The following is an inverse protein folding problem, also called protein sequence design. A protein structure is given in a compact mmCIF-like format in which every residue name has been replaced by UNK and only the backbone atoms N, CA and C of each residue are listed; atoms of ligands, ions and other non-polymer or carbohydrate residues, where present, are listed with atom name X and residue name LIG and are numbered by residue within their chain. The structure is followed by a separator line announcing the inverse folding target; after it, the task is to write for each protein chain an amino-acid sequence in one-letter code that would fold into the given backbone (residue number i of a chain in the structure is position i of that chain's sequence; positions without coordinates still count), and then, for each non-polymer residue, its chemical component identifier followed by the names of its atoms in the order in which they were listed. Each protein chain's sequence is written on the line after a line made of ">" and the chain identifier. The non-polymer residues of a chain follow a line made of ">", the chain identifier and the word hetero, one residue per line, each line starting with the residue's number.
data_IF_684585957932
#
_entry.id   IF_684585957932
#
_cell.length_a   1.000
_cell.length_b   1.000
_cell.length_c   1.000
_cell.angle_alpha   90.00
_cell.angle_beta   90.00
_cell.angle_gamma   90.00
#
_symmetry.space_group_name_H-M   'P 1'
#
loop_
_entity.id
_entity.type
_entity.pdbx_description
1 polymer ?
#
# COMPACT_ATOMS: atom_id res chain seq x y z
N UNK A 1 -14.50 -22.32 101.86
CA UNK A 1 -14.98 -23.02 100.72
C UNK A 1 -15.57 -21.79 99.51
N UNK A 2 -16.67 -20.59 99.91
CA UNK A 2 -17.32 -20.16 99.39
C UNK A 2 -16.34 -19.23 98.41
N UNK A 3 -15.50 -18.40 98.81
CA UNK A 3 -14.36 -17.73 97.71
C UNK A 3 -13.51 -18.77 96.94
N UNK A 4 -13.05 -19.77 96.78
CA UNK A 4 -12.54 -21.13 96.49
C UNK A 4 -13.35 -21.43 95.16
N UNK A 5 -14.74 -21.56 95.42
CA UNK A 5 -15.32 -21.77 94.27
C UNK A 5 -15.65 -20.75 93.49
N UNK A 6 -16.20 -19.31 94.37
CA UNK A 6 -17.01 -18.43 93.58
C UNK A 6 -16.12 -16.93 92.90
N UNK A 7 -14.99 -16.98 93.72
CA UNK A 7 -13.67 -15.91 93.20
C UNK A 7 -13.89 -15.84 91.26
N UNK A 8 -14.01 -16.51 90.79
CA UNK A 8 -13.95 -16.27 88.94
C UNK A 8 -15.30 -15.17 88.58
N UNK A 9 -16.07 -15.09 89.47
CA UNK A 9 -17.42 -14.09 89.16
C UNK A 9 -16.73 -12.61 89.64
N UNK A 10 -15.74 -12.51 90.18
CA UNK A 10 -15.31 -10.77 90.53
C UNK A 10 -13.80 -11.13 90.21
N UNK A 11 -13.60 -9.93 88.75
CA UNK A 11 -12.24 -9.59 88.45
C UNK A 11 -11.16 -9.23 89.51
N UNK A 12 -11.40 -9.01 90.76
CA UNK A 12 -10.41 -8.77 91.55
C UNK A 12 -9.96 -10.00 92.45
N UNK A 13 -11.02 -10.69 92.76
CA UNK A 13 -10.31 -11.98 93.40
C UNK A 13 -9.84 -13.26 92.67
N UNK A 14 -10.38 -13.24 91.03
CA UNK A 14 -9.64 -14.02 90.02
C UNK A 14 -8.70 -13.69 89.06
N UNK A 15 -7.51 -14.65 89.07
CA UNK A 15 -7.53 -15.69 89.27
C UNK A 15 -7.41 -16.14 90.52
N UNK A 16 -6.39 -15.17 91.12
CA UNK A 16 -5.94 -15.56 92.43
C UNK A 16 -5.86 -14.62 93.58
N UNK A 17 -6.61 -15.02 94.78
CA UNK A 17 -6.52 -14.25 95.90
C UNK A 17 -5.31 -14.54 96.54
N UNK A 18 -4.87 -13.38 96.98
CA UNK A 18 -3.46 -13.24 97.83
C UNK A 18 -3.52 -12.70 99.85
N UNK A 19 -5.23 -12.19 99.57
CA UNK A 19 -5.38 -11.42 101.22
C UNK A 19 -5.93 -12.72 101.69
N UNK A 20 -6.18 -12.15 103.15
CA UNK A 20 -7.36 -12.65 104.14
C UNK A 20 -8.56 -13.22 103.25
N UNK A 21 -8.96 -14.60 103.52
CA UNK A 21 -10.37 -15.01 102.77
C UNK A 21 -11.77 -14.21 103.13
N UNK A 22 -11.63 -13.59 104.56
CA UNK A 22 -12.63 -13.11 105.12
C UNK A 22 -13.06 -12.06 103.77
N UNK A 23 -11.79 -10.52 103.43
CA UNK A 23 -11.86 -9.92 102.56
C UNK A 23 -12.16 -10.21 101.22
N UNK A 24 -11.98 -11.64 100.88
CA UNK A 24 -11.91 -12.11 99.55
C UNK A 24 -13.81 -12.33 99.18
N UNK A 25 -14.17 -12.69 100.02
CA UNK A 25 -15.42 -12.95 100.42
C UNK A 25 -16.62 -11.84 100.27
N UNK A 26 -15.82 -10.51 100.90
CA UNK A 26 -16.41 -9.40 101.19
C UNK A 26 -17.07 -8.78 99.68
N UNK A 27 -15.85 -8.77 99.69
CA UNK A 27 -15.15 -7.93 98.13
C UNK A 27 -15.92 -8.70 96.84
N UNK A 28 -15.72 -10.41 96.65
CA UNK A 28 -16.69 -11.04 95.95
C UNK A 28 -18.31 -10.87 96.20
N UNK A 29 -19.06 -10.58 97.63
CA UNK A 29 -20.57 -10.48 97.56
C UNK A 29 -20.74 -8.79 97.14
N UNK A 30 -19.54 -8.06 97.34
CA UNK A 30 -19.82 -6.68 97.09
C UNK A 30 -20.15 -6.82 95.39
N UNK A 31 -19.09 -7.06 94.76
CA UNK A 31 -19.30 -7.36 93.18
C UNK A 31 -20.56 -7.87 93.01
N UNK A 32 -20.85 -9.17 93.35
CA UNK A 32 -22.61 -10.13 93.29
C UNK A 32 -23.44 -8.84 93.71
N UNK A 33 -23.62 -7.98 94.24
CA UNK A 33 -24.77 -6.70 94.26
C UNK A 33 -25.77 -7.15 95.66
N UNK A 34 -25.05 -8.30 96.96
CA UNK A 34 -25.99 -8.44 97.86
C UNK A 34 -26.35 -7.72 98.72
N UNK A 35 -27.58 -7.47 99.02
CA UNK A 35 -27.78 -6.87 100.02
C UNK A 35 -27.80 -6.91 101.61
N UNK A 36 -26.91 -5.73 102.56
CA UNK A 36 -27.21 -6.27 103.77
C UNK A 36 -27.83 -7.34 104.88
N UNK A 37 -28.93 -7.55 104.41
CA UNK A 37 -29.85 -8.39 104.94
C UNK A 37 -30.15 -9.71 104.21
N UNK A 38 -29.76 -9.74 103.29
CA UNK A 38 -29.39 -11.16 102.55
C UNK A 38 -28.62 -12.12 102.82
N UNK A 39 -27.38 -11.84 103.30
CA UNK A 39 -25.90 -12.26 103.73
C UNK A 39 -25.63 -11.28 105.43
N UNK A 40 -24.88 -12.40 106.13
CA UNK A 40 -24.13 -12.21 107.46
C UNK A 40 -22.52 -12.51 106.95
N UNK A 41 -22.01 -11.80 107.68
CA UNK A 41 -20.24 -12.53 108.01
C UNK A 41 -20.30 -13.03 109.48
N UNK A 42 -19.78 -14.35 109.54
CA UNK A 42 -19.28 -14.67 110.35
C UNK A 42 -18.02 -15.04 110.66
N UNK A 43 -17.28 -15.29 111.67
CA UNK A 43 -15.85 -15.71 112.31
C UNK A 43 -15.29 -16.25 110.80
N UNK A 44 -16.05 -17.54 110.43
CA UNK A 44 -15.20 -18.33 109.66
C UNK A 44 -16.11 -18.96 108.81
N UNK A 45 -17.67 -18.29 108.71
CA UNK A 45 -18.30 -18.79 107.76
C UNK A 45 -19.39 -17.61 107.20
N UNK A 46 -19.70 -18.03 105.55
CA UNK A 46 -20.66 -16.89 105.34
C UNK A 46 -22.27 -17.57 105.63
N UNK A 47 -23.12 -16.37 105.93
CA UNK A 47 -24.88 -16.93 106.25
C UNK A 47 -25.54 -16.68 105.23
N UNK A 48 -26.62 -17.00 104.09
CA UNK A 48 -26.71 -16.54 103.00
C UNK A 48 -28.99 -16.79 103.83
N UNK A 49 -29.40 -15.80 103.61
CA UNK A 49 -30.77 -15.90 104.15
C UNK A 49 -31.56 -16.23 103.56
N UNK A 50 -31.72 -15.91 101.96
CA UNK A 50 -32.59 -16.50 101.07
C UNK A 50 -31.94 -17.64 100.16
N UNK A 51 -32.04 -18.54 99.54
CA UNK A 51 -32.04 -19.76 99.07
C UNK A 51 -31.98 -18.92 97.28
N UNK A 52 -32.68 -17.65 97.01
CA UNK A 52 -32.97 -17.09 95.68
C UNK A 52 -31.44 -16.46 95.67
N UNK A 53 -31.03 -15.87 96.18
CA UNK A 53 -29.32 -15.35 96.07
C UNK A 53 -28.23 -16.23 96.08
N UNK A 54 -28.68 -17.68 96.34
CA UNK A 54 -27.68 -18.42 96.18
C UNK A 54 -27.46 -19.06 94.77
N UNK A 55 -29.11 -19.37 94.84
CA UNK A 55 -29.15 -20.02 93.29
C UNK A 55 -29.03 -18.89 91.95
N UNK A 56 -29.36 -17.62 92.67
CA UNK A 56 -28.27 -16.50 90.99
C UNK A 56 -26.82 -16.57 91.13
N UNK A 57 -26.49 -16.52 92.32
CA UNK A 57 -24.95 -17.14 92.40
C UNK A 57 -24.35 -18.17 91.41
N UNK A 58 -25.48 -19.67 91.88
CA UNK A 58 -24.74 -20.66 91.15
C UNK A 58 -24.68 -20.20 89.38
N UNK A 59 -26.16 -19.86 89.05
CA UNK A 59 -25.83 -19.54 87.79
C UNK A 59 -24.85 -18.41 87.01
N UNK A 60 -24.93 -17.47 87.61
CA UNK A 60 -23.74 -16.37 87.91
C UNK A 60 -22.61 -17.33 87.38
N UNK A 61 -22.40 -18.32 88.38
CA UNK A 61 -21.06 -19.15 88.09
C UNK A 61 -20.98 -19.73 86.76
N UNK A 62 -22.01 -20.95 86.61
CA UNK A 62 -21.99 -21.74 85.05
C UNK A 62 -21.75 -20.62 84.03
N UNK A 63 -22.69 -19.90 83.88
CA UNK A 63 -22.57 -18.64 83.08
C UNK A 63 -21.01 -18.38 83.15
N UNK A 64 -20.06 -17.81 83.98
CA UNK A 64 -18.96 -17.54 83.75
C UNK A 64 -17.90 -18.53 83.68
N UNK A 65 -18.02 -19.50 84.16
CA UNK A 65 -17.35 -20.91 83.59
C UNK A 65 -17.43 -21.19 81.87
N UNK A 66 -18.60 -21.24 81.32
CA UNK A 66 -18.77 -20.85 80.06
C UNK A 66 -18.09 -20.44 79.24
N UNK A 67 -17.77 -18.77 79.55
CA UNK A 67 -17.42 -17.82 79.39
C UNK A 67 -15.66 -17.75 79.21
N UNK A 68 -15.49 -17.94 80.49
CA UNK A 68 -13.92 -18.50 80.45
C UNK A 68 -13.30 -19.06 79.64
N UNK A 69 -14.28 -20.67 79.39
CA UNK A 69 -13.65 -21.29 78.98
C UNK A 69 -13.81 -21.02 77.38
N UNK A 70 -14.72 -20.24 76.58
CA UNK A 70 -14.42 -19.41 75.36
C UNK A 70 -13.75 -18.63 75.41
N UNK A 71 -12.97 -17.43 76.04
CA UNK A 71 -12.20 -17.06 76.41
C UNK A 71 -10.57 -17.58 76.02
N UNK A 72 -10.67 -19.04 76.89
CA UNK A 72 -9.25 -19.73 76.75
C UNK A 72 -8.96 -20.67 75.14
N UNK A 73 -10.53 -20.69 74.71
CA UNK A 73 -10.59 -21.41 73.55
C UNK A 73 -10.28 -20.67 71.80
N UNK A 74 -10.87 -19.57 72.66
CA UNK A 74 -10.70 -18.62 71.33
C UNK A 74 -9.06 -17.83 71.54
N UNK A 75 -8.34 -17.62 72.63
CA UNK A 75 -6.87 -17.36 73.13
C UNK A 75 -6.59 -18.73 72.06
N UNK A 76 -6.54 -19.89 72.24
CA UNK A 76 -5.70 -21.06 71.62
C UNK A 76 -5.55 -21.13 69.92
N UNK A 77 -7.29 -21.03 69.72
CA UNK A 77 -7.61 -20.95 68.19
C UNK A 77 -7.09 -19.55 67.30
N UNK A 78 -6.73 -19.03 68.12
CA UNK A 78 -5.89 -17.66 67.68
C UNK A 78 -4.67 -17.91 67.62
N UNK A 79 -4.09 -18.63 68.97
CA UNK A 79 -2.65 -19.17 68.55
C UNK A 79 -2.22 -19.81 67.29
N UNK A 80 -3.19 -21.21 67.44
CA UNK A 80 -3.11 -22.25 66.38
C UNK A 80 -3.49 -21.30 64.48
N UNK A 81 -4.21 -21.05 64.96
CA UNK A 81 -4.48 -20.05 63.56
C UNK A 81 -2.93 -19.19 62.95
N UNK A 82 -2.65 -18.73 63.89
CA UNK A 82 -1.45 -17.51 63.56
C UNK A 82 -0.33 -18.52 63.32
N UNK A 83 -0.29 -19.77 63.76
CA UNK A 83 1.25 -20.66 63.58
C UNK A 83 0.45 -21.43 62.36
N UNK A 84 -0.09 -21.63 62.02
CA UNK A 84 -0.34 -22.34 60.59
C UNK A 84 0.04 -21.21 59.51
N UNK A 85 -0.76 -19.86 59.58
CA UNK A 85 -0.68 -18.88 58.81
C UNK A 85 0.80 -18.28 58.76
N UNK A 86 1.55 -18.43 59.77
CA UNK A 86 3.13 -17.88 59.74
C UNK A 86 3.84 -19.42 58.38
N UNK A 87 3.66 -20.40 58.94
CA UNK A 87 4.10 -22.01 58.52
C UNK A 87 3.66 -21.82 56.74
N UNK A 88 2.44 -21.36 56.56
CA UNK A 88 2.31 -21.15 55.34
C UNK A 88 2.56 -20.19 54.47
N UNK A 89 2.70 -18.93 55.18
CA UNK A 89 3.52 -17.98 54.36
C UNK A 89 5.03 -17.88 54.33
N UNK A 90 5.73 -18.93 55.58
CA UNK A 90 7.35 -18.93 55.11
C UNK A 90 7.36 -19.94 54.07
N UNK A 91 6.31 -21.22 54.26
CA UNK A 91 6.62 -22.00 52.89
C UNK A 91 6.32 -21.36 51.49
N UNK A 92 5.39 -20.23 51.40
CA UNK A 92 5.01 -19.35 49.87
C UNK A 92 6.39 -18.76 49.68
N UNK A 93 7.08 -17.82 50.86
CA UNK A 93 8.10 -17.12 51.07
C UNK A 93 9.32 -18.12 50.36
N UNK A 94 9.26 -19.23 50.81
CA UNK A 94 10.40 -20.16 50.15
C UNK A 94 10.44 -20.23 48.78
N UNK A 95 9.32 -20.48 48.25
CA UNK A 95 8.90 -21.63 46.99
C UNK A 95 9.17 -19.76 45.68
N UNK A 96 8.70 -19.07 46.79
CA UNK A 96 9.01 -17.69 45.39
C UNK A 96 10.19 -17.33 45.73
N UNK A 97 11.08 -17.22 46.21
CA UNK A 97 12.40 -16.95 46.40
C UNK A 97 13.20 -17.81 45.46
N UNK A 98 13.53 -19.10 45.79
CA UNK A 98 13.58 -20.42 44.72
C UNK A 98 12.96 -20.21 43.81
N UNK A 99 11.81 -19.29 43.21
CA UNK A 99 11.45 -19.50 41.76
C UNK A 99 11.96 -17.90 41.35
N UNK A 100 12.00 -17.03 41.61
CA UNK A 100 12.63 -15.67 41.92
C UNK A 100 14.02 -16.10 41.23
N UNK A 101 15.41 -16.55 41.65
CA UNK A 101 16.33 -17.47 41.74
C UNK A 101 16.55 -18.47 40.50
N UNK A 102 15.28 -19.48 40.54
CA UNK A 102 15.53 -19.79 39.03
C UNK A 102 15.59 -18.98 37.77
N UNK A 103 14.61 -18.17 38.01
CA UNK A 103 14.19 -17.68 37.11
C UNK A 103 15.45 -16.63 36.61
N UNK A 104 16.24 -15.95 37.51
CA UNK A 104 17.37 -15.09 37.40
C UNK A 104 18.79 -16.10 36.81
N UNK A 105 18.64 -17.39 37.02
CA UNK A 105 19.69 -17.94 36.43
C UNK A 105 19.53 -18.26 35.12
N UNK A 106 18.81 -18.80 34.95
CA UNK A 106 17.95 -18.84 33.13
C UNK A 106 18.07 -17.77 32.59
N UNK A 107 18.16 -16.68 33.18
CA UNK A 107 17.80 -15.31 32.28
C UNK A 107 19.52 -15.04 32.17
N UNK A 108 20.50 -15.16 33.16
CA UNK A 108 21.91 -15.33 32.96
C UNK A 108 22.59 -16.26 32.05
N UNK A 109 22.02 -17.63 31.77
CA UNK A 109 21.91 -17.95 30.87
C UNK A 109 21.52 -18.19 29.19
N UNK A 110 20.99 -17.41 29.47
CA UNK A 110 20.39 -16.64 28.02
C UNK A 110 21.46 -16.01 27.83
N UNK A 111 21.52 -14.65 28.69
CA UNK A 111 22.56 -13.72 28.55
C UNK A 111 24.21 -14.09 28.36
N UNK A 112 24.37 -15.37 28.46
CA UNK A 112 25.49 -15.99 28.57
C UNK A 112 25.98 -16.48 27.17
N UNK A 113 25.07 -16.63 26.61
CA UNK A 113 24.78 -17.83 25.32
C UNK A 113 24.67 -16.74 24.39
N UNK A 114 23.83 -15.59 24.46
CA UNK A 114 24.02 -14.21 23.22
C UNK A 114 25.64 -13.82 23.16
N UNK A 115 25.79 -13.62 24.35
CA UNK A 115 27.38 -12.86 23.99
C UNK A 115 27.78 -14.34 23.62
N UNK A 116 28.02 -15.64 23.71
CA UNK A 116 28.90 -16.95 22.41
C UNK A 116 28.61 -16.34 21.14
N UNK A 117 27.08 -16.13 21.20
CA UNK A 117 26.56 -16.29 19.76
C UNK A 117 27.22 -14.78 19.12
N UNK A 118 27.24 -13.64 20.01
CA UNK A 118 28.18 -12.35 19.08
C UNK A 118 29.50 -12.56 19.15
N UNK A 119 30.04 -12.93 19.59
CA UNK A 119 31.35 -13.23 19.75
C UNK A 119 32.03 -13.83 18.71
N UNK A 120 31.12 -15.33 18.29
CA UNK A 120 31.34 -16.21 17.31
C UNK A 120 30.98 -15.50 16.47
N UNK A 121 30.42 -14.55 15.84
CA UNK A 121 29.73 -13.66 14.60
C UNK A 121 30.55 -12.95 14.32
N UNK A 122 31.34 -12.06 15.13
CA UNK A 122 32.19 -11.29 14.92
C UNK A 122 33.56 -12.05 14.40
N UNK A 123 33.69 -12.93 15.23
CA UNK A 123 35.51 -13.53 15.10
C UNK A 123 34.92 -14.44 13.49
N UNK A 124 33.84 -14.81 13.43
CA UNK A 124 33.48 -15.29 11.25
C UNK A 124 33.81 -13.85 10.53
N UNK A 125 33.13 -12.80 11.03
CA UNK A 125 33.34 -11.47 10.19
C UNK A 125 34.69 -11.13 10.07
N UNK A 126 35.87 -11.34 11.09
CA UNK A 126 37.27 -10.80 10.97
C UNK A 126 37.55 -11.88 10.17
N UNK A 127 37.08 -13.12 10.12
CA UNK A 127 38.11 -14.16 9.41
C UNK A 127 37.26 -14.82 7.23
N UNK A 128 36.25 -13.37 7.30
CA UNK A 128 35.43 -13.77 6.06
C UNK A 128 36.13 -13.95 5.14
N UNK A 129 37.48 -13.60 4.72
CA UNK A 129 38.36 -13.53 3.73
C UNK A 129 39.09 -15.04 3.44
N UNK A 130 39.36 -15.91 4.65
CA UNK A 130 39.69 -16.93 4.78
C UNK A 130 38.78 -18.25 4.00
N UNK A 131 39.36 -19.11 3.82
CA UNK A 131 38.46 -20.60 3.00
C UNK A 131 37.96 -21.24 4.21
N UNK A 132 36.77 -21.59 3.88
CA UNK A 132 35.14 -22.20 4.52
C UNK A 132 36.12 -23.07 5.84
N UNK A 133 36.06 -22.55 6.96
CA UNK A 133 36.05 -23.67 8.15
C UNK A 133 34.94 -23.37 8.83
N UNK A 134 34.63 -24.47 9.79
CA UNK A 134 33.83 -24.86 10.45
C UNK A 134 32.91 -23.16 11.15
N UNK A 135 33.70 -22.55 11.91
CA UNK A 135 33.48 -21.17 12.27
C UNK A 135 33.19 -20.26 11.59
N UNK A 136 33.16 -20.42 10.06
CA UNK A 136 32.90 -19.33 9.38
C UNK A 136 31.71 -19.68 8.21
N UNK A 137 31.54 -20.93 8.64
CA UNK A 137 30.20 -21.34 7.93
C UNK A 137 28.53 -20.57 7.85
N UNK A 138 28.36 -20.49 9.32
CA UNK A 138 27.21 -19.74 9.99
C UNK A 138 27.17 -18.64 9.36
N UNK A 139 28.26 -17.85 9.32
CA UNK A 139 28.09 -16.73 9.07
C UNK A 139 28.27 -15.91 7.71
N UNK A 140 28.47 -17.36 6.54
CA UNK A 140 28.71 -17.26 5.10
C UNK A 140 26.92 -17.38 4.40
N UNK A 141 26.19 -18.71 5.73
CA UNK A 141 25.13 -19.04 5.33
C UNK A 141 24.14 -17.80 5.38
N UNK A 142 24.28 -16.69 6.86
CA UNK A 142 23.25 -15.78 6.88
C UNK A 142 23.65 -14.95 6.32
N UNK A 143 25.08 -14.41 5.61
CA UNK A 143 25.29 -12.81 4.86
C UNK A 143 24.38 -13.68 3.49
N UNK A 144 24.39 -15.27 3.06
CA UNK A 144 23.50 -15.12 1.59
C UNK A 144 22.34 -15.10 1.89
N UNK A 145 21.77 -15.64 2.68
CA UNK A 145 20.03 -15.66 3.58
C UNK A 145 19.69 -14.43 3.19
N UNK A 146 20.39 -13.22 4.07
CA UNK A 146 20.26 -11.83 4.45
C UNK A 146 20.15 -11.27 3.07
N UNK A 147 21.32 -11.49 1.72
CA UNK A 147 20.89 -10.46 0.76
C UNK A 147 20.03 -11.12 -0.13
N UNK A 148 19.70 -12.26 -0.21
CA UNK A 148 18.76 -13.39 -0.97
C UNK A 148 17.34 -12.40 -0.56
N UNK A 149 17.01 -12.31 0.81
CA UNK A 149 16.24 -11.75 1.62
C UNK A 149 15.61 -10.03 1.14
N UNK A 150 16.71 -9.85 1.07
CA UNK A 150 17.16 -8.20 0.96
C UNK A 150 16.59 -7.56 -0.38
N UNK A 151 17.54 -8.69 -1.44
CA UNK A 151 16.96 -8.46 -2.81
C UNK A 151 15.49 -8.67 -3.59
N UNK A 152 15.25 -9.69 -2.99
CA UNK A 152 13.55 -10.07 -3.10
C UNK A 152 12.44 -8.82 -3.06
N UNK A 153 13.15 -8.24 -2.28
CA UNK A 153 12.33 -7.14 -1.96
C UNK A 153 12.47 -5.81 -2.57
N UNK A 154 13.79 -5.63 -2.87
CA UNK A 154 14.29 -4.68 -4.06
C UNK A 154 14.27 -5.54 -5.08
N UNK A 155 13.79 -5.97 -6.02
CA UNK A 155 13.89 -6.43 -7.27
C UNK A 155 13.17 -5.10 -8.04
N UNK A 156 14.00 -5.14 -9.99
CA UNK A 156 13.01 -4.05 -10.84
C UNK A 156 11.73 -4.39 -10.90
N UNK A 157 11.38 -3.24 -10.85
CA UNK A 157 9.12 -3.63 -10.97
C UNK A 157 9.12 -3.55 -12.87
N UNK A 158 10.34 -3.04 -13.53
CA UNK A 158 10.17 -2.73 -15.17
C UNK A 158 11.35 -3.55 -16.13
N UNK A 159 11.09 -4.00 -16.73
CA UNK A 159 12.32 -4.10 -17.84
C UNK A 159 13.28 -3.15 -18.48
N UNK A 160 12.74 -1.98 -17.80
CA UNK A 160 13.98 -0.47 -18.23
C UNK A 160 14.40 -0.42 -16.91
N UNK A 161 14.07 -0.37 -16.00
CA UNK A 161 14.46 -0.39 -14.88
C UNK A 161 16.28 -0.95 -14.92
N UNK A 162 16.88 -0.20 -14.71
CA UNK A 162 18.36 -0.86 -14.79
C UNK A 162 19.01 -0.77 -13.37
N UNK A 163 18.72 0.16 -12.49
CA UNK A 163 19.12 0.55 -11.50
C UNK A 163 18.88 0.49 -10.16
N UNK A 164 17.97 -0.28 -9.91
CA UNK A 164 17.28 -0.42 -8.51
C UNK A 164 17.81 -2.07 -8.06
N UNK A 165 18.57 -2.40 -8.86
CA UNK A 165 19.60 -4.17 -8.05
C UNK A 165 20.74 -3.80 -7.14
N UNK A 166 20.23 -4.30 -5.66
CA UNK A 166 20.61 -3.89 -4.77
C UNK A 166 22.38 -4.75 -4.40
N UNK A 167 23.57 -3.74 -4.18
CA UNK A 167 24.54 -4.26 -4.18
C UNK A 167 25.11 -5.08 -3.56
N UNK A 168 25.70 -6.42 -3.97
CA UNK A 168 26.02 -7.45 -3.19
C UNK A 168 27.11 -7.68 -2.86
N UNK A 169 26.74 -8.35 -1.44
CA UNK A 169 28.52 -8.64 -0.71
C UNK A 169 29.07 -9.11 -1.56
N UNK A 170 30.80 -9.18 -1.10
CA UNK A 170 31.58 -9.51 -2.07
C UNK A 170 31.66 -11.35 -2.61
N UNK A 171 31.24 -12.00 -1.47
CA UNK A 171 30.84 -13.64 -1.60
C UNK A 171 29.56 -13.60 -2.94
N UNK A 172 29.20 -12.65 -2.63
CA UNK A 172 28.04 -13.00 -3.63
C UNK A 172 27.72 -12.52 -5.20
N UNK A 173 28.69 -11.61 -5.07
CA UNK A 173 28.78 -10.82 -6.21
C UNK A 173 28.45 -11.45 -7.93
N UNK A 174 29.31 -12.78 -7.63
CA UNK A 174 28.59 -13.76 -9.01
C UNK A 174 27.64 -14.24 -9.39
N UNK A 175 26.91 -14.66 -7.57
CA UNK A 175 25.83 -15.24 -7.93
C UNK A 175 24.60 -14.18 -8.00
N UNK A 176 24.66 -12.43 -7.40
CA UNK A 176 24.14 -11.80 -7.85
C UNK A 176 24.27 -11.19 -9.55
N UNK A 177 25.23 -11.40 -10.44
CA UNK A 177 25.38 -11.19 -11.58
C UNK A 177 24.55 -12.43 -12.21
N UNK A 178 24.56 -13.67 -12.15
CA UNK A 178 23.45 -14.61 -11.77
C UNK A 178 22.34 -14.05 -12.05
N UNK A 179 21.75 -14.06 -10.68
CA UNK A 179 20.45 -13.84 -10.33
C UNK A 179 19.94 -12.83 -11.09
N UNK A 180 20.94 -11.22 -11.32
CA UNK A 180 19.96 -10.25 -12.36
C UNK A 180 19.91 -11.08 -13.78
N UNK A 181 20.92 -11.33 -14.43
CA UNK A 181 20.71 -12.07 -15.77
C UNK A 181 19.72 -13.13 -15.93
N UNK A 182 19.28 -14.12 -14.73
CA UNK A 182 18.20 -14.50 -15.08
C UNK A 182 16.45 -13.71 -14.83
N UNK A 183 16.69 -12.89 -13.91
CA UNK A 183 15.72 -12.14 -13.65
C UNK A 183 15.36 -11.19 -14.55
N UNK A 184 16.01 -10.19 -15.39
CA UNK A 184 15.77 -9.26 -16.64
C UNK A 184 15.57 -10.46 -17.54
N UNK A 185 15.88 -11.77 -17.91
CA UNK A 185 15.75 -12.55 -18.81
C UNK A 185 14.39 -13.49 -18.79
N UNK A 186 13.58 -13.47 -17.32
CA UNK A 186 12.22 -13.60 -16.85
C UNK A 186 11.57 -12.83 -17.28
N UNK A 187 11.62 -11.06 -16.71
CA UNK A 187 11.07 -10.58 -16.96
C UNK A 187 10.73 -10.04 -18.92
N UNK A 188 11.71 -10.09 -19.48
CA UNK A 188 11.64 -10.35 -20.77
C UNK A 188 10.94 -11.04 -21.53
N UNK A 189 10.88 -12.21 -21.21
CA UNK A 189 9.88 -13.20 -21.80
C UNK A 189 8.78 -13.22 -21.39
N UNK A 190 8.61 -12.54 -19.90
CA UNK A 190 7.28 -12.89 -19.28
C UNK A 190 6.42 -11.61 -20.10
N UNK A 191 6.47 -10.61 -20.32
CA UNK A 191 6.51 -9.32 -21.46
C UNK A 191 6.04 -9.50 -22.62
N UNK A 192 7.31 -10.19 -23.57
CA UNK A 192 7.20 -10.98 -24.31
C UNK A 192 5.83 -12.00 -24.91
N UNK A 193 6.05 -13.12 -24.07
CA UNK A 193 4.80 -14.08 -24.04
C UNK A 193 3.74 -13.20 -23.50
N UNK A 194 3.40 -12.33 -22.66
CA UNK A 194 2.19 -11.60 -21.89
C UNK A 194 1.61 -10.71 -23.01
N UNK A 195 2.41 -10.12 -24.58
CA UNK A 195 1.69 -9.21 -25.19
C UNK A 195 0.66 -9.99 -26.55
N UNK A 196 -0.53 -9.35 -26.00
CA UNK A 196 -0.96 -9.78 -27.15
C UNK A 196 -0.77 -9.61 -28.63
N UNK A 197 -1.20 -10.05 -29.93
CA UNK A 197 -1.22 -9.68 -31.02
C UNK A 197 -1.74 -8.36 -31.15
N UNK A 198 -2.62 -8.16 -31.00
CA UNK A 198 -3.49 -6.34 -31.07
C UNK A 198 -2.78 -5.69 -30.25
N UNK A 199 -2.36 -6.02 -28.77
CA UNK A 199 -1.44 -5.35 -28.41
C UNK A 199 0.03 -4.88 -29.10
N UNK A 200 0.43 -5.93 -29.91
CA UNK A 200 1.78 -5.70 -30.34
C UNK A 200 1.35 -4.96 -31.65
N UNK A 201 0.69 -5.15 -32.13
CA UNK A 201 0.29 -4.19 -33.42
C UNK A 201 0.20 -2.68 -33.20
N UNK A 202 -0.78 -2.78 -32.06
CA UNK A 202 -0.81 -1.20 -31.31
C UNK A 202 0.17 -0.79 -30.91
N UNK A 203 1.22 -0.74 -30.30
CA UNK A 203 2.59 -0.62 -29.80
C UNK A 203 3.42 -0.35 -30.87
N UNK A 204 3.66 -0.76 -32.30
CA UNK A 204 4.37 -1.02 -33.63
C UNK A 204 3.56 0.74 -34.04
N UNK A 205 2.32 0.44 -34.09
CA UNK A 205 2.10 2.05 -35.21
C UNK A 205 1.71 3.11 -33.72
N UNK A 206 1.87 2.50 -32.52
CA UNK A 206 2.36 3.99 -31.44
C UNK A 206 3.81 4.42 -31.29
N UNK A 207 4.87 3.47 -31.63
CA UNK A 207 6.80 3.62 -31.73
C UNK A 207 6.66 4.40 -33.29
N UNK A 208 5.93 4.21 -34.09
CA UNK A 208 6.40 4.72 -35.78
C UNK A 208 5.62 6.46 -35.38
N UNK A 209 4.70 6.44 -34.44
CA UNK A 209 3.61 7.39 -34.61
C UNK A 209 5.12 8.33 -33.72
N UNK A 210 5.86 8.05 -32.49
CA UNK A 210 6.76 8.84 -31.68
C UNK A 210 7.82 8.71 -32.46
N UNK A 211 8.30 8.14 -33.45
CA UNK A 211 9.59 8.45 -34.02
C UNK A 211 9.34 9.68 -35.28
N UNK A 212 8.04 10.06 -35.59
CA UNK A 212 7.47 10.87 -36.40
C UNK A 212 7.54 12.22 -35.83
N UNK A 213 6.40 11.94 -34.51
CA UNK A 213 6.20 13.62 -33.82
C UNK A 213 6.80 13.94 -32.21
N UNK A 214 7.38 12.92 -31.82
CA UNK A 214 7.67 12.66 -30.39
C UNK A 214 8.60 14.06 -30.38
N UNK A 215 8.48 15.33 -29.41
CA UNK A 215 9.74 16.17 -29.20
C UNK A 215 9.10 17.46 -30.66
N UNK A 216 8.21 16.61 -31.82
CA UNK A 216 8.37 17.97 -32.85
C UNK A 216 7.07 18.66 -33.12
N UNK A 217 5.87 17.97 -32.61
CA UNK A 217 4.14 18.58 -32.45
C UNK A 217 4.03 18.33 -31.32
N UNK A 218 2.93 19.92 -31.00
CA UNK A 218 3.14 19.64 -29.46
C UNK A 218 1.83 18.92 -29.10
N UNK A 219 1.15 18.64 -29.49
CA UNK A 219 -0.61 18.19 -29.72
C UNK A 219 -0.08 16.31 -29.12
N UNK A 220 0.82 15.51 -29.61
CA UNK A 220 1.77 14.17 -29.36
C UNK A 220 1.45 13.84 -28.36
N UNK A 221 1.45 14.29 -27.09
CA UNK A 221 1.80 13.77 -25.84
C UNK A 221 0.03 13.59 -25.55
N UNK A 222 -1.01 14.42 -25.93
CA UNK A 222 -2.16 14.13 -25.39
C UNK A 222 -2.88 12.73 -26.12
N UNK A 223 -1.96 13.05 -27.46
CA UNK A 223 -2.64 11.26 -28.12
C UNK A 223 -2.17 10.03 -27.92
N UNK A 224 -1.48 10.13 -26.85
CA UNK A 224 -0.55 8.89 -26.42
C UNK A 224 -1.38 8.04 -25.47
N UNK A 225 -2.40 8.59 -24.61
CA UNK A 225 -3.68 7.16 -23.64
C UNK A 225 -4.43 7.20 -25.07
N UNK A 226 -4.64 7.56 -26.07
CA UNK A 226 -5.68 7.30 -26.81
C UNK A 226 -5.23 6.19 -27.60
N UNK A 227 -6.28 4.96 -27.90
CA UNK A 227 -5.78 4.03 -28.59
C UNK A 227 -6.43 4.05 -30.09
N UNK A 228 -5.63 3.60 -31.21
CA UNK A 228 -5.94 3.66 -32.25
C UNK A 228 -6.87 2.40 -32.65
N UNK A 229 -7.54 2.97 -33.64
CA UNK A 229 -8.88 1.92 -33.81
C UNK A 229 -8.91 1.67 -35.17
N UNK A 230 -9.16 0.36 -35.90
CA UNK A 230 -9.11 -0.54 -37.43
C UNK A 230 -9.80 0.51 -38.13
N UNK A 231 -10.89 1.18 -38.08
CA UNK A 231 -11.44 2.38 -39.24
C UNK A 231 -12.19 3.73 -37.91
N UNK A 232 -12.25 4.32 -39.02
CA UNK A 232 -13.70 5.18 -37.97
C UNK A 232 -14.39 5.25 -39.25
N UNK A 233 -14.51 5.03 -39.91
CA UNK A 233 -15.72 4.87 -40.82
C UNK A 233 -16.27 3.20 -41.18
N UNK A 234 -17.14 3.09 -40.65
CA UNK A 234 -17.25 1.33 -41.37
C UNK A 234 -17.90 1.28 -42.47
N UNK A 235 -17.73 -0.21 -43.22
CA UNK A 235 -17.87 -0.14 -44.64
C UNK A 235 -18.98 -0.23 -44.56
N UNK A 236 -20.14 -0.68 -43.93
CA UNK A 236 -21.77 0.26 -44.15
C UNK A 236 -22.04 1.46 -44.75
N UNK A 237 -20.91 2.56 -43.49
CA UNK A 237 -21.17 4.21 -43.68
C UNK A 237 -20.79 4.23 -45.10
N UNK A 238 -20.05 3.26 -45.81
CA UNK A 238 -19.07 3.92 -47.30
C UNK A 238 -20.07 3.62 -48.37
N UNK A 239 -20.64 4.81 -49.60
CA UNK A 239 -21.76 4.63 -50.49
C UNK A 239 -21.31 3.26 -51.31
N UNK A 240 -22.04 2.52 -51.80
CA UNK A 240 -21.99 0.61 -52.23
C UNK A 240 -21.28 1.11 -54.03
N UNK A 241 -21.69 2.54 -54.16
CA UNK A 241 -20.87 2.76 -55.68
C UNK A 241 -19.16 3.25 -55.70
N UNK A 242 -18.76 3.42 -54.38
CA UNK A 242 -17.46 3.36 -54.27
C UNK A 242 -16.77 2.15 -53.73
N UNK A 243 -17.18 1.27 -53.05
CA UNK A 243 -17.12 0.15 -52.84
C UNK A 243 -16.70 -0.57 -54.00
N UNK A 244 -17.66 -0.47 -54.65
CA UNK A 244 -18.04 -1.51 -55.99
C UNK A 244 -16.48 -1.03 -56.95
N UNK A 245 -16.51 0.16 -56.89
CA UNK A 245 -14.54 0.88 -57.76
C UNK A 245 -13.15 0.40 -57.06
N UNK A 246 -13.64 0.49 -55.65
CA UNK A 246 -12.24 0.30 -54.85
C UNK A 246 -12.91 -1.43 -54.60
N UNK A 247 -13.21 -2.10 -54.51
CA UNK A 247 -14.13 -3.39 -54.41
C UNK A 247 -12.18 -4.98 -54.21
N UNK A 248 -11.37 -4.22 -55.67
CA UNK A 248 -10.21 -4.73 -55.84
C UNK A 248 -9.17 -4.72 -54.87
N UNK A 249 -9.12 -3.13 -54.63
CA UNK A 249 -8.38 -2.48 -53.48
C UNK A 249 -8.76 -2.77 -52.03
N UNK A 250 -8.61 -3.80 -51.05
CA UNK A 250 -8.78 -4.03 -50.04
C UNK A 250 -8.66 -2.93 -48.79
N UNK A 251 -9.70 -2.39 -48.52
CA UNK A 251 -10.14 -0.92 -47.50
C UNK A 251 -9.15 -1.53 -46.47
N UNK A 252 -8.12 -0.21 -45.89
CA UNK A 252 -7.20 -0.40 -44.88
C UNK A 252 -7.61 -0.11 -43.59
N UNK A 253 -8.11 1.77 -43.79
CA UNK A 253 -8.45 2.48 -42.82
C UNK A 253 -9.37 3.50 -43.79
N UNK A 254 -10.69 4.04 -42.82
CA UNK A 254 -11.14 4.97 -43.73
C UNK A 254 -11.41 6.04 -42.17
N UNK A 255 -11.45 7.46 -42.32
CA UNK A 255 -11.49 8.57 -41.50
C UNK A 255 -12.38 9.35 -42.58
N UNK A 256 -13.19 10.40 -41.62
CA UNK A 256 -14.12 11.91 -41.97
C UNK A 256 -12.46 12.97 -41.60
N UNK A 257 -12.59 13.77 -42.71
CA UNK A 257 -11.96 14.79 -42.89
C UNK A 257 -12.67 15.98 -43.66
N UNK A 258 -11.86 17.04 -43.27
CA UNK A 258 -12.57 18.56 -43.72
C UNK A 258 -11.72 18.54 -44.85
N UNK A 259 -12.20 18.22 -45.95
CA UNK A 259 -11.41 19.70 -46.95
C UNK A 259 -11.25 20.63 -47.41
N UNK A 260 -10.24 21.35 -47.52
CA UNK A 260 -10.18 22.97 -47.98
C UNK A 260 -10.03 23.16 -49.32
N UNK A 261 -11.36 23.58 -49.81
CA UNK A 261 -11.41 24.07 -51.37
C UNK A 261 -9.63 25.03 -51.83
N UNK A 262 -9.19 24.96 -52.99
CA UNK A 262 -7.92 25.12 -53.55
C UNK A 262 -7.93 26.63 -53.99
N UNK A 263 -8.75 27.26 -54.18
CA UNK A 263 -9.25 28.61 -54.61
C UNK A 263 -10.34 29.69 -53.80
N UNK A 264 -10.32 28.89 -52.54
CA UNK A 264 -11.96 29.85 -51.30
C UNK A 264 -11.64 29.14 -50.07
N UNK A 265 -10.45 28.15 -49.66
CA UNK A 265 -10.21 27.58 -48.87
C UNK A 265 -11.92 27.21 -48.04
N UNK A 266 -12.86 26.58 -48.91
CA UNK A 266 -14.30 26.43 -48.33
C UNK A 266 -13.78 24.84 -47.53
N UNK A 267 -14.83 24.91 -46.37
CA UNK A 267 -14.65 23.94 -45.47
C UNK A 267 -15.59 22.75 -46.37
N UNK A 268 -15.15 21.33 -46.97
CA UNK A 268 -16.10 20.15 -47.52
C UNK A 268 -16.08 18.95 -46.71
N UNK A 269 -16.96 18.44 -45.83
CA UNK A 269 -16.88 17.20 -45.17
C UNK A 269 -16.07 16.36 -46.67
N UNK A 270 -15.65 15.19 -45.91
CA UNK A 270 -15.14 14.34 -47.13
C UNK A 270 -14.71 13.17 -46.31
N UNK A 271 -15.02 11.50 -46.70
CA UNK A 271 -14.52 10.78 -46.39
C UNK A 271 -12.83 10.75 -47.21
N UNK A 272 -11.86 10.22 -46.38
CA UNK A 272 -10.44 9.23 -46.89
C UNK A 272 -10.47 8.13 -46.68
N UNK A 273 -10.35 7.48 -47.76
CA UNK A 273 -10.40 5.76 -47.96
C UNK A 273 -8.79 5.26 -48.15
N UNK A 274 -8.32 4.59 -46.95
CA UNK A 274 -7.07 3.74 -47.50
C UNK A 274 -7.05 2.61 -47.99
N UNK A 275 -6.50 2.47 -49.05
CA UNK A 275 -6.16 0.88 -49.69
C UNK A 275 -5.12 0.25 -49.41
N UNK A 276 -4.50 -0.78 -49.96
CA UNK A 276 -3.46 -0.97 -49.97
C UNK A 276 -2.63 -0.34 -51.76
N UNK A 277 -3.50 0.37 -52.17
CA UNK A 277 -2.42 0.93 -53.61
C UNK A 277 -2.74 2.39 -53.62
N UNK A 278 -3.75 2.86 -52.80
CA UNK A 278 -3.86 4.20 -53.46
C UNK A 278 -4.81 4.46 -51.79
N UNK A 279 -4.77 6.42 -51.58
CA UNK A 279 -5.99 6.99 -50.98
C UNK A 279 -6.86 7.81 -51.17
N UNK A 280 -8.00 7.07 -51.43
CA UNK A 280 -9.33 7.85 -52.24
C UNK A 280 -10.19 8.66 -51.03
N UNK A 281 -10.26 10.24 -52.08
CA UNK A 281 -11.15 11.49 -51.28
C UNK A 281 -12.40 11.40 -51.84
N UNK A 282 -13.72 10.58 -51.12
CA UNK A 282 -14.87 10.61 -51.72
C UNK A 282 -16.03 12.19 -51.02
N UNK A 283 -16.85 11.83 -51.84
CA UNK A 283 -17.98 12.53 -51.32
C UNK A 283 -19.55 11.84 -51.77
N UNK A 284 -20.46 11.59 -51.02
CA UNK A 284 -21.45 10.53 -51.58
C UNK A 284 -20.85 9.42 -51.94
N UNK A 285 -21.42 9.24 -53.39
CA UNK A 285 -21.25 8.20 -54.39
C UNK A 285 -20.38 8.31 -55.58
N UNK A 286 -19.33 9.66 -55.06
CA UNK A 286 -18.31 9.89 -56.12
C UNK A 286 -17.01 10.28 -55.74
N UNK A 287 -16.04 9.43 -56.13
CA UNK A 287 -14.59 9.52 -56.18
C UNK A 287 -14.37 11.10 -56.20
N UNK A 288 -13.66 12.18 -55.89
CA UNK A 288 -13.33 13.36 -56.33
C UNK A 288 -11.66 12.94 -56.46
N UNK A 289 -10.79 12.13 -56.09
CA UNK A 289 -9.57 12.49 -55.94
C UNK A 289 -9.05 10.72 -55.39
N UNK A 290 -8.47 10.49 -56.27
CA UNK A 290 -7.37 9.33 -56.09
C UNK A 290 -5.92 9.87 -56.10
N UNK A 291 -4.73 9.38 -55.09
CA UNK A 291 -3.69 9.33 -54.96
C UNK A 291 -2.80 8.39 -55.02
N UNK A 292 -2.37 7.79 -55.54
CA UNK A 292 -1.51 6.71 -55.75
C UNK A 292 -0.15 6.95 -54.55
N UNK A 293 0.53 5.81 -54.17
CA UNK A 293 1.14 6.42 -52.89
C UNK A 293 2.93 5.76 -53.55
N UNK A 294 2.89 5.78 -55.08
CA UNK A 294 3.80 6.41 -55.82
C UNK A 294 4.08 7.91 -55.70
N UNK A 295 3.12 8.67 -56.20
CA UNK A 295 3.06 9.89 -56.46
C UNK A 295 3.12 10.65 -55.49
N UNK A 296 3.26 10.36 -54.11
CA UNK A 296 2.92 10.75 -52.44
C UNK A 296 4.06 11.37 -52.46
N UNK A 297 4.93 12.63 -52.78
CA UNK A 297 5.88 13.40 -52.42
C UNK A 297 6.25 13.15 -51.48
N UNK A 298 5.38 14.21 -50.13
CA UNK A 298 5.76 14.66 -49.17
C UNK A 298 4.50 15.07 -48.59
N UNK A 299 4.29 15.11 -46.72
CA UNK A 299 3.35 15.06 -46.24
C UNK A 299 3.76 16.15 -44.79
N UNK A 300 3.09 17.49 -45.13
CA UNK A 300 3.86 18.35 -44.11
C UNK A 300 2.26 18.63 -43.03
N UNK A 301 3.19 19.07 -42.17
CA UNK A 301 1.74 19.56 -40.89
C UNK A 301 2.84 20.10 -40.47
N UNK A 302 1.92 20.85 -38.71
CA UNK A 302 2.86 21.92 -38.47
C UNK A 302 2.97 21.34 -36.94
N UNK A 303 3.56 22.34 -36.08
CA UNK A 303 4.16 21.51 -34.87
C UNK A 303 3.27 22.27 -33.98
N UNK A 304 2.12 22.88 -34.21
CA UNK A 304 1.20 23.18 -33.07
C UNK A 304 0.26 22.39 -33.15
N UNK A 305 -0.91 23.00 -32.16
CA UNK A 305 -1.69 21.85 -31.55
C UNK A 305 -2.84 21.63 -33.00
N UNK A 306 -2.97 21.93 -33.77
CA UNK A 306 -3.29 22.14 -34.94
C UNK A 306 -4.07 20.66 -35.69
N UNK A 307 -5.14 20.03 -36.46
CA UNK A 307 -5.16 18.86 -37.21
C UNK A 307 -4.74 18.74 -38.55
N UNK A 308 -4.24 20.33 -39.06
CA UNK A 308 -4.46 20.15 -40.25
C UNK A 308 -2.89 19.46 -41.10
N UNK A 309 -3.49 18.80 -42.40
CA UNK A 309 -3.04 18.04 -42.77
C UNK A 309 -2.30 18.74 -44.21
N UNK A 310 -1.31 18.52 -45.07
CA UNK A 310 -0.89 18.65 -46.57
C UNK A 310 -0.55 18.00 -46.44
N UNK A 311 -1.08 17.10 -48.00
CA UNK A 311 -0.43 15.90 -48.57
C UNK A 311 0.39 16.44 -50.16
N UNK A 312 1.64 16.26 -50.25
CA UNK A 312 2.27 17.03 -51.70
C UNK A 312 2.29 15.69 -52.68
N UNK A 313 1.56 16.09 -54.05
CA UNK A 313 1.66 14.87 -54.93
C UNK A 313 2.23 15.44 -56.32
N UNK A 314 2.76 14.31 -56.30
CA UNK A 314 3.73 14.63 -57.98
C UNK A 314 2.64 14.00 -58.78
N UNK A 315 2.47 15.45 -60.24
CA UNK A 315 2.01 15.05 -61.38
C UNK A 315 2.42 14.96 -62.54
N UNK A 316 2.28 13.98 -63.16
CA UNK A 316 2.53 13.17 -64.41
C UNK A 316 1.92 14.22 -65.36
N UNK A 317 0.58 14.70 -65.29
CA UNK A 317 -0.53 15.06 -66.45
C UNK A 317 -0.72 16.69 -65.72
N UNK A 318 -0.85 17.65 -66.25
CA UNK A 318 -1.61 18.67 -66.17
C UNK A 318 -3.01 18.70 -65.74
N UNK A 319 -3.60 18.03 -66.23
CA UNK A 319 -4.93 17.94 -65.84
C UNK A 319 -5.25 17.00 -64.46
N UNK A 320 -4.17 16.24 -63.58
CA UNK A 320 -4.27 15.65 -62.62
C UNK A 320 -4.04 16.24 -61.66
N UNK A 321 -5.33 16.57 -60.28
CA UNK A 321 -4.98 17.49 -59.25
C UNK A 321 -4.00 17.56 -58.37
N UNK A 322 -3.22 18.38 -57.82
CA UNK A 322 -2.01 18.52 -57.18
C UNK A 322 -2.17 18.56 -55.52
N UNK A 323 -1.31 19.45 -54.64
CA UNK A 323 -1.48 19.00 -53.58
C UNK A 323 -2.84 19.18 -53.16
N UNK A 324 -3.28 18.49 -51.52
CA UNK A 324 -4.26 18.47 -51.02
C UNK A 324 -4.19 18.95 -49.36
N UNK A 325 -4.76 19.67 -49.13
CA UNK A 325 -4.88 20.50 -47.77
C UNK A 325 -6.25 20.01 -47.04
N UNK A 326 -6.32 19.34 -45.72
CA UNK A 326 -7.77 18.40 -45.65
C UNK A 326 -7.66 18.86 -43.73
N UNK A 327 -8.79 18.98 -43.01
CA UNK A 327 -8.35 18.95 -41.68
C UNK A 327 -8.77 17.31 -41.25
N UNK A 328 -7.67 17.01 -39.98
CA UNK A 328 -8.33 15.34 -39.75
C UNK A 328 -8.09 15.55 -38.15
N UNK A 329 -9.47 15.30 -37.08
CA UNK A 329 -8.89 14.73 -36.33
C UNK A 329 -8.30 13.85 -35.07
N UNK A 330 -8.63 13.23 -35.96
CA UNK A 330 -7.54 11.75 -36.00
C UNK A 330 -5.90 11.79 -36.36
N UNK A 331 -5.20 12.75 -36.86
CA UNK A 331 -4.05 13.40 -37.35
C UNK A 331 -2.69 12.18 -36.84
N UNK A 332 -3.12 12.10 -36.24
CA UNK A 332 -1.75 11.33 -35.90
C UNK A 332 -2.32 9.89 -36.00
N UNK A 333 -2.99 9.23 -35.90
CA UNK A 333 -3.65 7.75 -36.24
C UNK A 333 -3.60 7.52 -37.69
N UNK A 334 -4.32 8.73 -38.57
CA UNK A 334 -4.51 8.46 -39.88
C UNK A 334 -2.89 8.20 -40.44
N UNK A 335 -1.90 9.50 -39.86
CA UNK A 335 -0.43 9.91 -40.32
C UNK A 335 0.47 8.30 -40.50
N UNK A 336 0.02 7.72 -39.21
CA UNK A 336 1.10 6.96 -38.85
C UNK A 336 0.29 5.68 -39.75
N UNK A 337 -0.86 5.54 -39.81
CA UNK A 337 -1.32 4.20 -41.13
C UNK A 337 -1.03 4.62 -42.41
N UNK A 338 -1.11 5.72 -42.53
CA UNK A 338 -0.95 5.97 -44.38
C UNK A 338 0.38 5.80 -44.76
N UNK A 339 1.12 6.40 -43.67
CA UNK A 339 2.70 6.22 -43.48
C UNK A 339 3.33 4.77 -43.41
N UNK A 340 2.42 3.85 -42.52
CA UNK A 340 3.18 2.04 -42.48
C UNK A 340 2.37 1.21 -44.31
N UNK A 341 0.83 2.11 -44.60
CA UNK A 341 0.56 1.21 -45.60
C UNK A 341 1.39 1.85 -47.04
N UNK A 342 1.93 3.24 -47.01
CA UNK A 342 2.55 3.55 -48.14
C UNK A 342 4.01 3.14 -48.08
N UNK A 343 4.63 2.54 -46.66
CA UNK A 343 6.12 2.48 -46.99
C UNK A 343 6.87 3.85 -46.53
N UNK A 344 6.35 4.39 -46.36
CA UNK A 344 7.00 6.15 -46.84
C UNK A 344 7.18 7.04 -45.01
N UNK A 345 7.79 6.24 -44.09
CA UNK A 345 7.79 6.87 -42.66
C UNK A 345 8.69 8.04 -42.99
N UNK A 346 9.27 8.20 -43.87
CA UNK A 346 10.68 9.38 -43.78
C UNK A 346 9.83 10.69 -44.29
N UNK A 347 8.53 10.57 -45.05
CA UNK A 347 8.18 11.77 -46.21
C UNK A 347 7.46 12.54 -45.26
N UNK A 348 7.12 12.67 -43.71
CA UNK A 348 5.71 13.21 -43.10
C UNK A 348 7.03 14.50 -42.33
N UNK A 349 6.69 15.44 -42.92
CA UNK A 349 7.71 16.71 -42.05
C UNK A 349 6.82 17.46 -41.34
N UNK A 350 7.36 17.88 -40.13
CA UNK A 350 6.43 18.80 -39.17
C UNK A 350 7.56 20.35 -39.68
N UNK A 351 6.31 21.01 -39.77
CA UNK A 351 6.94 22.64 -40.16
C UNK A 351 6.87 23.71 -39.28
N UNK A 352 7.75 24.81 -38.91
CA UNK A 352 6.86 25.67 -38.32
C UNK A 352 6.46 26.85 -39.11
N UNK A 353 5.78 27.66 -38.66
CA UNK A 353 5.30 29.08 -39.53
C UNK A 353 4.35 28.57 -40.70
N UNK A 354 4.83 28.45 -41.87
CA UNK A 354 3.95 28.41 -42.89
C UNK A 354 4.36 27.29 -44.01
N UNK A 355 3.78 26.37 -44.31
CA UNK A 355 3.79 25.60 -45.18
C UNK A 355 3.28 26.11 -46.52
N UNK A 356 4.34 25.90 -48.07
CA UNK A 356 3.47 25.96 -48.92
C UNK A 356 2.91 25.05 -49.75
N UNK A 357 2.08 25.03 -50.66
CA UNK A 357 1.90 23.56 -51.26
C UNK A 357 1.08 24.33 -52.89
N UNK A 358 1.16 23.27 -53.58
CA UNK A 358 0.62 23.43 -55.21
C UNK A 358 -0.29 23.13 -55.34
N UNK A 359 -1.66 24.35 -56.05
CA UNK A 359 -2.58 24.19 -56.13
C UNK A 359 -2.92 23.69 -57.78
N UNK A 360 -2.13 24.70 -58.89
CA UNK A 360 -2.03 24.42 -60.23
C UNK A 360 -0.67 24.48 -60.31
N UNK A 361 0.03 24.05 -61.43
CA UNK A 361 1.45 24.53 -62.18
C UNK A 361 1.68 26.05 -62.64
N UNK A 362 2.86 26.12 -61.36
CA UNK A 362 2.78 28.06 -61.36
C UNK A 362 1.87 28.65 -60.26
N UNK A 363 1.09 28.15 -59.68
CA UNK A 363 0.32 28.74 -59.06
C UNK A 363 0.30 27.84 -57.35
N UNK A 364 1.24 28.61 -56.30
CA UNK A 364 1.61 28.28 -55.20
C UNK A 364 0.12 28.90 -54.20
N UNK A 365 -0.03 27.97 -52.96
CA UNK A 365 -0.93 28.66 -51.91
C UNK A 365 0.15 28.58 -50.65
N UNK A 366 -0.25 29.31 -49.75
CA UNK A 366 0.41 29.20 -48.55
C UNK A 366 -0.31 29.05 -47.21
N UNK A 367 -0.16 28.54 -46.21
CA UNK A 367 -0.84 28.08 -45.12
C UNK A 367 -0.35 28.54 -43.94
N UNK A 368 -0.83 29.68 -43.07
CA UNK A 368 0.17 30.10 -41.92
C UNK A 368 -0.55 29.42 -40.85
N UNK A 369 -0.01 29.47 -39.91
CA UNK A 369 0.00 28.81 -38.70
C UNK A 369 0.46 29.61 -37.30
N UNK A 370 -0.47 29.99 -36.74
CA UNK A 370 -0.57 30.62 -35.39
C UNK A 370 -1.06 30.15 -34.15
N UNK A 371 -1.08 30.86 -33.51
CA UNK A 371 -1.14 30.46 -31.57
C UNK A 371 -2.02 31.82 -31.53
N UNK A 372 -3.49 31.69 -31.00
CA UNK A 372 -4.52 31.98 -30.37
C UNK A 372 -5.26 31.19 -28.97
N UNK A 373 -5.92 32.23 -28.85
CA UNK A 373 -6.94 31.75 -27.61
C UNK A 373 -7.87 31.07 -28.47
N UNK A 374 -8.49 30.68 -29.44
CA UNK A 374 -9.92 29.46 -30.01
C UNK A 374 -8.84 29.08 -31.10
N UNK A 375 -9.54 27.50 -31.64
CA UNK A 375 -9.44 27.31 -32.79
C UNK A 375 -9.35 27.90 -34.05
N UNK A 376 -8.67 28.66 -35.04
CA UNK A 376 -10.24 29.00 -35.75
C UNK A 376 -8.96 28.53 -37.20
N UNK A 377 -9.67 28.27 -38.51
CA UNK A 377 -9.50 28.33 -40.01
C UNK A 377 -10.43 29.07 -40.64
N UNK A 378 -9.42 30.14 -41.63
CA UNK A 378 -10.34 30.92 -42.24
C UNK A 378 -9.09 32.10 -43.38
N UNK A 379 -9.86 32.27 -44.50
CA UNK A 379 -8.80 32.72 -45.37
C UNK A 379 -8.36 34.32 -44.82
N UNK A 380 -7.23 34.37 -44.55
CA UNK A 380 -6.87 35.70 -44.34
C UNK A 380 -6.43 36.78 -45.60
N UNK A 381 -6.85 38.09 -45.80
CA UNK A 381 -7.05 39.55 -47.03
C UNK A 381 -5.64 38.81 -48.04
N UNK A 382 -4.50 38.67 -47.23
CA UNK A 382 -3.38 38.05 -48.39
C UNK A 382 -3.74 36.84 -49.32
N UNK A 383 -5.09 36.18 -49.01
CA UNK A 383 -5.25 34.94 -49.74
C UNK A 383 -4.71 33.33 -49.30
N UNK A 384 -3.65 33.73 -47.80
CA UNK A 384 -3.60 32.60 -47.62
C UNK A 384 -4.65 31.99 -46.27
N UNK A 385 -4.02 30.81 -45.94
CA UNK A 385 -5.02 29.93 -45.27
C UNK A 385 -4.53 30.06 -43.62
N UNK A 386 -5.18 31.14 -43.05
CA UNK A 386 -4.85 30.63 -41.72
C UNK A 386 -5.65 30.16 -40.47
N UNK A 387 -4.36 28.84 -40.17
CA UNK A 387 -4.86 28.21 -39.08
C UNK A 387 -4.14 28.89 -37.75
N UNK A 388 -5.24 29.05 -36.43
CA UNK A 388 -4.64 29.57 -35.34
C UNK A 388 -5.41 28.41 -34.50
N UNK A 389 -3.70 28.10 -33.63
CA UNK A 389 -3.83 26.89 -32.56
C UNK A 389 -4.05 27.16 -31.66
N UNK A 390 -4.60 26.35 -30.22
CA UNK A 390 -4.66 26.63 -28.99
C UNK A 390 -3.09 26.41 -28.40
N UNK A 391 -2.35 27.25 -27.75
CA UNK A 391 -1.30 26.89 -26.92
C UNK A 391 -1.45 25.23 -26.10
N UNK A 392 -1.08 24.72 -26.23
CA UNK A 392 -0.82 23.22 -25.47
C UNK A 392 -0.72 24.11 -23.75
N UNK A 393 -1.59 23.84 -22.88
CA UNK A 393 -1.22 24.46 -21.67
C UNK A 393 -0.04 22.99 -21.20
N UNK A 394 1.20 23.17 -21.41
CA UNK A 394 2.16 22.60 -20.64
C UNK A 394 2.11 22.15 -19.09
N UNK A 395 1.48 20.97 -18.48
CA UNK A 395 1.43 20.48 -17.51
C UNK A 395 3.34 19.99 -16.96
#
# INVERSE_FOLDING_TARGET
>A
DFLKRYKPLCPATWPHWRGLPADGVELLVQHLGYLPDEYRMGRTKIFIRHPRTLYATEDAYERCKHELATQLQAKYKGYKAKGEFRKQKEAATKIETCWRGAQARKEKEKRAWAVKVIKKFIKAYMNRGQLKTTDNSEYLAFVRQSYLNRLKNSLPKTVLDKTTWLTPPAVMTEASGLLRKIHYRLMVRKYVRGVTPQRKAQLQLKVVTSSIFKGKKESYPKSIPQPFVDTRISDQDINMRILSIIRNEHIKYSVPVIKYDRNGFKPRPRQLILTQAAAYMAEEAKIKQRVVYSSLKGISVSNLTDGIIIIHVTREDPKQKGDLVFQCDHLFEFLTKLSVIAKKENVVKVVQGSIKFEIQPGKEGMVDFSTGQEPMVYKAKNGHLMVVATRARTR
#
